data_IF_060693793514
#
_entry.id   IF_060693793514
#
_cell.length_a   1.000
_cell.length_b   1.000
_cell.length_c   1.000
_cell.angle_alpha   90.00
_cell.angle_beta   90.00
_cell.angle_gamma   90.00
#
_symmetry.space_group_name_H-M   'P 1'
#
loop_
_entity.id
_entity.type
_entity.pdbx_description
1 polymer ?
#
# COMPACT_ATOMS: atom_id res chain seq x y z
N UNK A 1 -6.81 12.43 -1.87
CA UNK A 1 -5.79 11.91 -1.55
C UNK A 1 -4.65 11.46 -3.16
N UNK A 2 -4.21 11.44 -3.53
CA UNK A 2 -3.32 11.02 -4.62
C UNK A 2 -2.26 10.12 -4.19
N UNK A 3 -2.14 8.79 -4.95
CA UNK A 3 -1.27 7.70 -4.43
C UNK A 3 -0.09 7.62 -4.99
N UNK A 4 0.99 7.69 -4.63
CA UNK A 4 1.85 7.92 -5.54
C UNK A 4 3.52 6.37 -5.01
N UNK A 5 2.98 5.82 -4.60
CA UNK A 5 3.94 4.53 -4.13
C UNK A 5 3.03 3.12 -4.70
N UNK A 6 4.32 2.31 -5.51
CA UNK A 6 3.92 1.01 -6.23
C UNK A 6 3.69 0.03 -4.81
N UNK A 7 3.58 -0.01 -3.90
CA UNK A 7 3.14 -0.50 -3.03
C UNK A 7 2.04 -0.61 -2.13
N UNK A 8 1.72 0.68 -2.17
CA UNK A 8 0.34 1.65 -1.52
C UNK A 8 -0.99 1.06 -2.17
N UNK A 9 -0.92 0.32 -3.12
CA UNK A 9 -2.15 -0.42 -4.09
C UNK A 9 -3.11 -1.30 -2.93
N UNK A 10 -2.33 -1.81 -1.98
CA UNK A 10 -2.77 -2.79 -0.66
C UNK A 10 -2.80 -2.50 0.55
N UNK A 11 -2.40 -1.31 0.60
CA UNK A 11 -3.13 -0.69 1.23
C UNK A 11 -4.42 0.43 1.60
N UNK A 12 -4.93 0.96 -0.16
CA UNK A 12 -6.11 1.26 0.26
C UNK A 12 -7.34 0.32 -0.75
N UNK A 13 -6.64 -0.99 -1.24
CA UNK A 13 -8.01 -1.54 -1.61
C UNK A 13 -9.32 -1.81 -1.52
N UNK A 14 -9.54 -1.57 0.30
CA UNK A 14 -10.31 -1.84 1.30
C UNK A 14 -10.97 -0.28 1.39
N UNK A 15 -10.55 0.57 1.22
CA UNK A 15 -10.93 1.77 1.82
C UNK A 15 -12.17 2.06 2.24
N UNK A 16 -12.60 2.52 3.52
CA UNK A 16 -14.34 2.53 3.62
C UNK A 16 -15.18 3.25 2.57
N UNK A 17 -15.77 2.91 1.63
CA UNK A 17 -16.67 3.99 0.93
C UNK A 17 -17.69 5.05 1.75
N UNK A 18 -18.17 4.35 2.73
CA UNK A 18 -18.63 5.61 3.75
C UNK A 18 -17.98 6.84 3.81
N UNK A 19 -16.86 6.77 3.81
CA UNK A 19 -16.10 8.32 3.92
C UNK A 19 -15.68 8.39 2.64
N UNK A 20 -16.18 7.88 1.55
CA UNK A 20 -15.90 8.79 0.34
C UNK A 20 -16.72 9.60 -0.09
N UNK A 21 -16.81 10.71 -0.90
CA UNK A 21 -17.70 11.63 -1.15
C UNK A 21 -17.73 11.40 -2.65
N UNK A 22 -16.37 11.16 -3.54
CA UNK A 22 -15.87 11.15 -4.62
C UNK A 22 -14.59 10.20 -5.02
N UNK A 23 -15.21 9.23 -5.90
CA UNK A 23 -14.01 8.48 -6.69
C UNK A 23 -13.80 9.28 -8.11
N UNK A 24 -12.82 9.81 -8.43
CA UNK A 24 -12.13 10.05 -10.17
C UNK A 24 -11.43 9.25 -10.69
N UNK A 25 -11.46 9.22 -11.60
CA UNK A 25 -10.33 8.06 -12.32
C UNK A 25 -9.86 8.74 -13.95
N UNK A 26 -8.78 9.00 -13.83
CA UNK A 26 -8.04 9.57 -15.20
C UNK A 26 -6.93 8.13 -15.39
N UNK A 27 -7.21 7.89 -16.96
CA UNK A 27 -7.06 6.91 -17.91
C UNK A 27 -5.85 7.53 -18.03
N UNK A 28 -5.10 6.65 -18.05
CA UNK A 28 -3.36 6.98 -19.33
C UNK A 28 -2.55 8.19 -18.35
N UNK A 29 -1.28 8.71 -18.66
CA UNK A 29 -0.89 9.84 -18.61
C UNK A 29 -1.50 10.97 -18.76
N UNK A 30 -2.64 11.37 -18.03
CA UNK A 30 -3.99 12.62 -18.28
C UNK A 30 -3.07 13.95 -17.87
N UNK A 31 -2.18 14.26 -16.77
CA UNK A 31 -1.67 15.43 -16.53
C UNK A 31 -0.56 15.34 -15.71
N UNK A 32 0.52 16.21 -15.90
CA UNK A 32 1.47 17.09 -15.08
C UNK A 32 1.75 17.08 -13.80
N UNK A 33 0.24 17.12 -12.79
CA UNK A 33 0.60 17.60 -12.00
C UNK A 33 0.18 16.10 -10.84
N UNK A 34 -0.04 14.77 -11.45
CA UNK A 34 -0.19 13.70 -10.54
C UNK A 34 0.95 12.91 -9.90
N UNK A 35 2.35 13.31 -9.73
CA UNK A 35 3.20 12.70 -9.41
C UNK A 35 4.01 12.07 -11.11
N UNK A 36 4.90 11.70 -10.39
CA UNK A 36 6.37 10.52 -11.01
C UNK A 36 5.23 9.42 -11.93
N UNK A 37 4.49 8.61 -11.10
CA UNK A 37 4.35 7.31 -10.87
C UNK A 37 2.50 7.53 -11.51
N UNK A 38 2.07 8.38 -11.99
CA UNK A 38 0.92 8.32 -13.00
C UNK A 38 1.34 7.69 -14.39
N UNK A 39 1.27 6.78 -14.36
CA UNK A 39 2.30 6.33 -16.03
C UNK A 39 0.65 5.62 -16.56
N UNK A 40 0.30 4.87 -15.86
CA UNK A 40 -0.95 4.05 -16.24
C UNK A 40 -2.43 4.90 -16.20
N UNK A 41 -2.68 5.55 -15.11
CA UNK A 41 -3.71 5.90 -14.17
C UNK A 41 -3.92 6.16 -12.89
N UNK A 42 -4.52 7.20 -12.36
CA UNK A 42 -4.99 8.05 -11.40
C UNK A 42 -6.25 8.32 -10.83
N UNK A 43 -6.45 7.35 -9.71
CA UNK A 43 -7.52 6.94 -8.82
C UNK A 43 -7.28 8.33 -7.98
N UNK A 44 -8.11 8.79 -8.12
CA UNK A 44 -8.00 10.81 -6.97
C UNK A 44 -9.38 10.13 -5.92
N UNK A 45 -8.85 9.69 -4.50
CA UNK A 45 -10.36 9.67 -3.34
C UNK A 45 -10.14 10.50 -3.13
N UNK A 46 -11.71 11.39 -3.13
CA UNK A 46 -12.26 12.46 -2.27
C UNK A 46 -12.69 12.41 -1.04
N UNK A 47 -12.54 12.50 0.07
CA UNK A 47 -13.19 11.83 1.28
C UNK A 47 -13.99 12.94 1.88
N UNK A 48 -15.12 12.67 2.29
CA UNK A 48 -16.33 13.48 3.28
C UNK A 48 -15.94 14.52 4.27
N UNK A 49 -16.10 15.96 3.83
CA UNK A 49 -15.68 17.38 4.83
C UNK A 49 -16.33 17.45 5.51
N UNK A 50 -16.31 18.41 6.60
CA UNK A 50 -17.26 18.57 7.40
C UNK A 50 -18.78 19.32 7.57
N UNK A 51 -18.51 19.76 6.26
CA UNK A 51 -20.26 20.04 5.63
C UNK A 51 -20.89 18.86 5.03
N UNK A 52 -20.32 17.81 4.56
CA UNK A 52 -21.29 16.38 4.26
C UNK A 52 -21.94 15.58 5.01
N UNK A 53 -21.13 15.91 6.54
CA UNK A 53 -21.73 14.81 7.59
C UNK A 53 -22.71 15.80 8.70
N UNK A 54 -21.68 17.39 9.20
CA UNK A 54 -22.63 17.69 10.06
C UNK A 54 -23.36 17.30 11.34
N UNK A 55 -22.36 16.34 11.90
CA UNK A 55 -22.72 15.65 12.82
C UNK A 55 -21.49 13.86 13.28
N UNK A 56 -21.86 13.20 13.44
CA UNK A 56 -21.17 11.86 13.99
C UNK A 56 -22.47 10.82 12.87
N UNK A 57 -21.59 9.89 12.67
CA UNK A 57 -22.21 8.60 11.91
C UNK A 57 -21.56 7.27 12.17
N UNK A 58 -22.21 6.32 13.30
CA UNK A 58 -21.64 5.07 13.43
C UNK A 58 -21.87 4.49 12.08
N UNK A 59 -21.90 3.54 11.68
CA UNK A 59 -21.76 2.23 11.12
C UNK A 59 -21.01 0.85 11.71
N UNK A 60 -22.25 -0.07 11.53
CA UNK A 60 -21.66 -1.30 12.61
C UNK A 60 -21.89 -2.44 11.51
N UNK A 61 -21.12 -3.77 11.04
CA UNK A 61 -21.33 -4.32 10.31
C UNK A 61 -21.07 -5.67 11.02
N UNK A 62 -21.35 -7.21 10.63
CA UNK A 62 -20.85 -8.12 10.87
C UNK A 62 -21.31 -8.94 9.51
N UNK A 63 -20.72 -10.27 9.17
CA UNK A 63 -20.79 -10.62 7.73
C UNK A 63 -20.06 -12.60 7.82
N UNK A 64 -19.94 -12.89 6.73
CA UNK A 64 -19.59 -13.84 6.41
C UNK A 64 -18.01 -13.80 6.59
N UNK A 65 -17.23 -15.02 6.95
CA UNK A 65 -15.77 -14.87 7.47
C UNK A 65 -15.72 -14.33 8.84
N UNK A 66 -16.36 -14.93 10.15
CA UNK A 66 -16.47 -13.92 11.32
C UNK A 66 -16.13 -12.64 10.83
N UNK A 67 -16.47 -11.59 9.95
CA UNK A 67 -15.90 -10.39 9.41
C UNK A 67 -17.17 -9.58 11.05
N UNK A 68 -15.83 -8.96 10.70
CA UNK A 68 -16.94 -7.41 12.03
C UNK A 68 -16.32 -6.36 11.79
N UNK A 69 -16.89 -5.23 11.70
CA UNK A 69 -16.57 -3.79 11.16
C UNK A 69 -16.83 -2.74 11.91
N UNK A 70 -16.58 -1.92 12.63
CA UNK A 70 -16.81 -0.77 13.27
C UNK A 70 -16.51 0.27 12.62
N UNK A 71 -17.03 1.58 11.98
CA UNK A 71 -16.66 2.66 11.50
C UNK A 71 -17.25 4.18 11.97
N UNK A 72 -16.73 4.78 12.62
CA UNK A 72 -17.22 6.54 12.86
C UNK A 72 -16.43 7.24 11.97
N UNK A 73 -17.58 8.10 11.00
CA UNK A 73 -17.00 9.48 10.89
C UNK A 73 -17.92 10.58 11.42
N UNK A 74 -17.55 11.71 11.26
CA UNK A 74 -17.57 12.87 12.00
C UNK A 74 -17.01 13.86 11.25
N UNK A 75 -18.04 15.09 11.28
CA UNK A 75 -17.60 16.27 10.70
C UNK A 75 -18.59 17.23 11.47
N UNK A 76 -17.87 18.43 11.74
CA UNK A 76 -18.48 20.05 12.18
C UNK A 76 -17.77 21.25 11.80
N UNK A 77 -18.37 22.02 11.30
CA UNK A 77 -18.16 23.29 11.66
C UNK A 77 -18.30 24.39 12.70
N UNK A 78 -17.32 24.70 13.41
CA UNK A 78 -17.27 25.64 14.32
C UNK A 78 -16.83 26.87 14.32
N UNK A 79 -17.31 28.12 13.93
CA UNK A 79 -17.07 29.05 13.46
C UNK A 79 -16.23 29.24 12.50
N UNK A 80 -14.73 29.32 12.15
CA UNK A 80 -14.08 29.86 11.50
C UNK A 80 -13.03 28.05 11.01
N UNK A 81 -13.04 27.18 12.32
CA UNK A 81 -12.86 25.89 12.03
C UNK A 81 -13.74 24.79 11.56
N UNK A 82 -13.39 24.51 10.53
CA UNK A 82 -14.08 22.83 9.95
C UNK A 82 -13.09 21.97 10.46
N UNK A 83 -13.96 20.68 10.73
CA UNK A 83 -13.20 19.11 11.15
C UNK A 83 -13.99 18.61 10.98
N UNK A 84 -13.08 17.39 9.88
CA UNK A 84 -13.97 16.12 9.54
C UNK A 84 -12.65 15.01 9.93
N UNK A 85 -13.30 13.46 9.93
CA UNK A 85 -12.23 12.32 10.26
C UNK A 85 -13.42 11.25 10.31
N UNK A 86 -12.54 10.31 10.57
CA UNK A 86 -12.70 8.58 10.62
C UNK A 86 -12.09 8.37 11.55
N UNK A 87 -12.72 7.07 11.80
CA UNK A 87 -11.81 5.74 12.71
C UNK A 87 -12.56 4.70 12.46
N UNK A 88 -11.93 3.57 11.72
CA UNK A 88 -12.34 2.45 11.04
C UNK A 88 -11.49 1.17 12.34
N UNK A 89 -12.40 0.15 12.75
CA UNK A 89 -11.57 -1.04 12.64
C UNK A 89 -12.57 -2.18 12.07
N UNK A 90 -11.54 -3.41 11.29
CA UNK A 90 -12.24 -4.24 10.87
C UNK A 90 -11.50 -5.33 11.02
N UNK A 91 -11.82 -6.39 11.34
CA UNK A 91 -11.65 -7.56 11.89
C UNK A 91 -12.37 -8.93 10.72
N UNK A 92 -11.83 -9.90 9.92
CA UNK A 92 -12.48 -11.12 9.41
C UNK A 92 -11.12 -12.00 9.54
N UNK A 93 -11.86 -13.39 9.77
CA UNK A 93 -11.32 -14.86 9.43
C UNK A 93 -10.59 -14.70 7.79
N UNK A 94 -11.21 -14.52 6.64
CA UNK A 94 -10.96 -13.99 5.51
C UNK A 94 -11.41 -14.93 5.15
N UNK A 95 -11.11 -15.12 3.75
CA UNK A 95 -11.31 -16.56 3.03
C UNK A 95 -10.74 -17.80 3.28
N UNK A 96 -11.69 -19.01 3.34
CA UNK A 96 -11.66 -20.05 4.06
C UNK A 96 -11.35 -21.42 3.18
N UNK A 97 -10.91 -21.18 2.00
CA UNK A 97 -11.50 -21.88 1.30
C UNK A 97 -10.44 -23.03 0.93
N UNK A 98 -11.00 -24.15 0.64
CA UNK A 98 -9.99 -25.52 0.37
C UNK A 98 -9.22 -25.31 -0.70
N UNK A 99 -7.72 -25.65 -0.97
CA UNK A 99 -6.43 -25.53 -2.04
C UNK A 99 -6.64 -27.25 -1.86
N UNK A 100 -7.36 -27.80 -3.00
CA UNK A 100 -6.93 -29.43 -3.45
C UNK A 100 -6.03 -30.29 -3.61
N UNK A 101 -4.65 -28.86 -4.39
CA UNK A 101 -3.38 -29.40 -4.54
C UNK A 101 -2.70 -28.24 -4.60
N UNK A 102 -1.54 -28.54 -4.29
CA UNK A 102 -0.46 -27.04 -4.29
C UNK A 102 0.73 -27.49 -5.07
N UNK A 103 1.86 -26.24 -5.01
CA UNK A 103 3.04 -26.43 -5.84
C UNK A 103 3.20 -27.98 -5.08
N UNK A 104 3.64 -27.80 -3.69
CA UNK A 104 4.36 -29.06 -2.25
C UNK A 104 3.77 -30.27 -3.06
N UNK A 105 2.36 -30.55 -3.54
CA UNK A 105 1.94 -32.02 -3.66
C UNK A 105 2.20 -31.92 -5.40
N UNK A 106 2.83 -31.32 -6.15
CA UNK A 106 3.43 -31.56 -7.18
C UNK A 106 4.76 -32.12 -6.61
N UNK A 107 5.55 -31.17 -5.73
CA UNK A 107 7.05 -32.20 -5.31
C UNK A 107 6.73 -33.48 -4.52
N UNK A 108 6.06 -33.53 -3.78
CA UNK A 108 6.01 -34.65 -3.40
C UNK A 108 5.40 -35.81 -4.16
N UNK A 109 4.63 -35.96 -5.22
CA UNK A 109 4.62 -37.15 -6.27
C UNK A 109 5.67 -37.32 -6.88
N UNK A 110 6.57 -35.77 -7.55
CA UNK A 110 7.55 -35.95 -8.33
C UNK A 110 8.49 -36.97 -6.99
N UNK A 111 9.09 -36.56 -5.78
CA UNK A 111 9.82 -37.01 -4.80
C UNK A 111 9.45 -38.64 -4.47
N UNK A 112 8.41 -39.12 -4.47
CA UNK A 112 7.55 -40.24 -4.04
C UNK A 112 7.97 -41.20 -5.20
N UNK A 113 8.39 -40.59 -6.60
CA UNK A 113 8.81 -41.72 -7.55
C UNK A 113 9.99 -42.20 -7.85
N UNK A 114 10.95 -41.12 -7.55
CA UNK A 114 12.46 -41.52 -6.87
C UNK A 114 12.76 -42.48 -5.87
N UNK A 115 13.95 -43.24 -6.57
CA UNK A 115 14.70 -44.35 -5.68
C UNK A 115 14.94 -43.50 -4.35
N UNK A 116 15.53 -44.13 -3.30
CA UNK A 116 16.14 -43.87 -2.10
C UNK A 116 17.56 -43.69 -2.41
N UNK A 117 18.19 -42.56 -2.11
CA UNK A 117 17.83 -41.80 -0.57
C UNK A 117 17.50 -40.52 -1.75
N UNK A 118 16.90 -40.75 -2.68
CA UNK A 118 16.14 -39.07 -3.15
C UNK A 118 15.26 -38.75 -3.50
N UNK A 119 14.35 -39.79 -2.22
CA UNK A 119 12.92 -39.43 -2.13
C UNK A 119 13.09 -38.84 -0.76
N UNK A 120 11.70 -37.70 -0.85
CA UNK A 120 11.49 -37.25 0.37
C UNK A 120 10.19 -37.67 1.14
N UNK A 121 9.76 -37.61 2.70
CA UNK A 121 8.48 -37.72 2.73
C UNK A 121 7.52 -36.56 2.49
N UNK A 122 6.11 -36.60 2.10
CA UNK A 122 5.62 -35.81 1.60
C UNK A 122 4.95 -34.99 2.87
N UNK A 123 5.37 -33.49 2.59
CA UNK A 123 4.88 -31.93 3.44
C UNK A 123 4.08 -31.14 2.73
N UNK A 124 3.40 -31.81 1.90
CA UNK A 124 1.73 -30.26 1.14
C UNK A 124 0.91 -30.88 2.29
N UNK A 125 0.13 -29.35 3.02
CA UNK A 125 -0.65 -29.33 4.08
C UNK A 125 -1.53 -29.28 2.71
N UNK A 126 -1.76 -29.69 1.57
CA UNK A 126 -2.93 -29.68 0.36
C UNK A 126 -3.45 -30.83 0.95
N UNK A 127 -4.39 -31.46 0.50
CA UNK A 127 -5.60 -30.95 0.91
C UNK A 127 -6.10 -30.02 1.96
N UNK A 128 -6.19 -28.69 1.70
CA UNK A 128 -6.65 -27.68 3.35
C UNK A 128 -6.67 -26.30 3.17
N UNK A 129 -7.21 -25.89 4.14
CA UNK A 129 -7.56 -24.26 4.16
C UNK A 129 -6.69 -23.07 3.71
N UNK A 130 -6.80 -22.76 3.20
CA UNK A 130 -6.07 -20.84 3.13
C UNK A 130 -6.86 -20.74 4.37
N UNK A 131 -5.61 -19.59 4.96
CA UNK A 131 -5.52 -18.88 5.83
C UNK A 131 -5.49 -16.90 5.24
N UNK A 132 -6.81 -16.27 5.34
CA UNK A 132 -6.41 -14.47 4.60
C UNK A 132 -6.58 -14.03 5.68
N UNK A 133 -6.55 -14.46 7.36
CA UNK A 133 -7.00 -13.64 8.05
C UNK A 133 -6.72 -12.20 8.35
N UNK A 134 -7.56 -10.90 8.65
CA UNK A 134 -7.39 -9.51 8.62
C UNK A 134 -7.84 -8.97 10.05
N UNK A 135 -6.59 -8.06 10.24
CA UNK A 135 -7.29 -6.91 11.23
C UNK A 135 -6.67 -5.97 10.71
N UNK A 136 -7.60 -4.52 10.55
CA UNK A 136 -7.17 -3.36 9.86
C UNK A 136 -7.97 -2.33 11.19
N UNK A 137 -6.72 -1.08 11.33
CA UNK A 137 -7.21 0.40 12.15
C UNK A 137 -6.75 1.21 10.67
N UNK A 138 -8.11 1.72 10.82
CA UNK A 138 -7.91 3.12 10.07
C UNK A 138 -8.46 4.47 10.74
N UNK A 139 -7.46 5.30 10.71
CA UNK A 139 -7.69 6.50 12.00
C UNK A 139 -6.97 7.86 10.69
N UNK A 140 -8.39 8.91 10.18
CA UNK A 140 -8.30 10.21 9.59
C UNK A 140 -8.63 11.20 10.31
N UNK A 141 -8.15 12.15 10.16
CA UNK A 141 -8.48 13.49 10.78
C UNK A 141 -7.90 14.71 9.94
N UNK A 142 -8.93 15.67 9.74
CA UNK A 142 -8.68 16.72 8.83
C UNK A 142 -9.22 18.23 9.44
N UNK A 143 -8.48 19.05 9.41
CA UNK A 143 -8.69 20.48 10.64
C UNK A 143 -8.42 21.43 9.53
N UNK A 144 -9.37 22.15 8.97
CA UNK A 144 -9.29 23.16 8.11
C UNK A 144 -9.78 24.72 9.08
N UNK A 145 -8.57 25.84 8.74
CA UNK A 145 -9.14 27.09 9.45
C UNK A 145 -8.91 28.08 8.51
N UNK A 146 -10.13 28.90 7.87
CA UNK A 146 -9.99 29.74 6.94
C UNK A 146 -9.37 28.72 5.31
N UNK A 147 -8.04 29.48 5.05
CA UNK A 147 -7.35 29.25 4.20
C UNK A 147 -6.28 28.26 4.49
N UNK A 148 -6.15 27.60 5.27
CA UNK A 148 -5.00 26.72 5.82
C UNK A 148 -5.66 25.05 6.24
N UNK A 149 -5.33 24.29 5.98
CA UNK A 149 -5.84 22.81 6.56
C UNK A 149 -4.61 22.20 6.97
N UNK A 150 -4.58 20.86 7.51
CA UNK A 150 -3.75 19.77 8.23
C UNK A 150 -4.75 19.10 7.73
N UNK A 151 -4.57 18.03 7.46
CA UNK A 151 -4.65 16.21 7.32
C UNK A 151 -3.72 15.36 7.50
N UNK A 152 -4.63 14.26 8.61
CA UNK A 152 -3.59 12.87 9.14
C UNK A 152 -4.56 11.71 8.91
N UNK A 153 -3.72 10.66 8.40
CA UNK A 153 -4.00 9.47 8.41
C UNK A 153 -3.28 8.63 8.74
N UNK A 154 -3.50 7.80 9.62
CA UNK A 154 -3.17 6.38 10.22
C UNK A 154 -3.44 5.32 9.55
N UNK A 155 -3.54 4.12 8.73
CA UNK A 155 -3.60 2.92 8.87
C UNK A 155 -2.84 2.01 9.57
N UNK A 156 -2.87 0.94 9.95
CA UNK A 156 -2.26 -0.48 10.37
C UNK A 156 -3.21 -1.66 9.51
N UNK A 157 -2.62 -2.49 9.07
CA UNK A 157 -2.93 -3.56 8.65
C UNK A 157 -1.99 -5.07 9.12
N UNK A 158 -2.94 -5.80 9.89
CA UNK A 158 -1.97 -7.35 10.08
C UNK A 158 -2.49 -8.11 9.34
N UNK A 159 -2.26 -9.11 7.97
CA UNK A 159 -2.68 -10.10 7.52
C UNK A 159 -1.77 -11.08 7.26
N UNK A 160 -3.01 -12.50 7.31
CA UNK A 160 -1.97 -13.50 7.27
C UNK A 160 -1.40 -13.20 5.76
N UNK A 161 -0.89 -13.96 4.96
CA UNK A 161 -0.99 -14.81 3.10
C UNK A 161 -1.73 -15.25 2.81
N UNK A 162 -2.60 -15.39 2.02
CA UNK A 162 -3.71 -16.14 1.41
C UNK A 162 -2.77 -17.53 0.47
N UNK A 163 -1.70 -17.49 0.37
CA UNK A 163 -0.95 -18.79 -0.05
C UNK A 163 0.53 -17.91 -0.42
N UNK A 164 1.25 -18.57 0.15
CA UNK A 164 2.80 -18.52 -0.06
C UNK A 164 3.66 -18.48 -1.54
N UNK A 165 4.82 -17.54 -1.32
CA UNK A 165 5.40 -17.33 -2.78
C UNK A 165 5.38 -18.17 -4.00
N UNK A 166 5.62 -19.45 -3.32
CA UNK A 166 5.74 -20.96 -3.97
C UNK A 166 4.60 -21.63 -4.30
N UNK A 167 3.75 -21.12 -4.02
CA UNK A 167 1.98 -21.14 -4.20
C UNK A 167 1.85 -22.54 -3.10
N UNK A 168 2.49 -22.81 -2.24
CA UNK A 168 2.44 -23.96 -1.38
C UNK A 168 1.27 -23.26 0.00
N UNK A 169 0.62 -23.90 0.34
CA UNK A 169 -0.34 -23.73 1.95
C UNK A 169 1.17 -23.40 3.05
N UNK A 170 0.79 -22.27 3.43
CA UNK A 170 1.58 -22.12 4.64
C UNK A 170 0.27 -22.02 5.81
N UNK A 171 0.81 -22.11 7.36
CA UNK A 171 0.27 -21.51 8.42
C UNK A 171 0.74 -20.49 9.63
N UNK A 172 2.18 -19.90 9.67
CA UNK A 172 3.23 -19.72 10.17
C UNK A 172 3.49 -17.92 9.39
N UNK A 173 2.98 -17.58 8.91
CA UNK A 173 2.94 -16.48 7.44
C UNK A 173 2.06 -15.10 8.63
N UNK A 174 2.92 -14.17 8.62
CA UNK A 174 1.99 -12.80 9.23
C UNK A 174 2.75 -11.48 8.44
N UNK A 175 1.99 -10.34 8.07
CA UNK A 175 2.04 -9.60 7.34
C UNK A 175 1.73 -8.23 7.72
N UNK A 176 2.16 -7.22 9.00
CA UNK A 176 2.21 -6.86 9.30
C UNK A 176 2.40 -4.99 8.42
N UNK A 177 1.89 -3.60 7.92
CA UNK A 177 1.87 -3.01 7.87
C UNK A 177 1.73 -1.52 8.10
N UNK A 178 2.42 -0.68 8.77
CA UNK A 178 2.00 1.00 9.61
C UNK A 178 2.22 1.33 8.55
N UNK A 179 1.30 2.83 8.14
CA UNK A 179 1.13 3.71 7.02
C UNK A 179 0.81 4.79 7.79
N UNK A 180 1.56 6.17 7.84
CA UNK A 180 1.16 7.25 8.25
C UNK A 180 1.26 8.62 7.20
N UNK A 181 1.02 9.28 7.09
CA UNK A 181 0.66 10.68 5.99
C UNK A 181 0.33 11.81 6.99
N UNK A 182 0.72 12.77 6.94
CA UNK A 182 0.01 13.99 7.16
C UNK A 182 0.88 15.32 5.93
N UNK A 183 -0.74 15.79 6.00
CA UNK A 183 -0.65 17.02 5.21
C UNK A 183 -0.83 18.54 5.68
N UNK A 184 0.13 19.49 5.28
CA UNK A 184 -0.41 20.54 6.15
C UNK A 184 -0.38 21.37 4.61
N UNK A 185 -1.46 22.50 4.51
CA UNK A 185 -1.45 23.27 3.61
C UNK A 185 -2.02 24.38 3.21
N UNK A 186 -1.93 25.15 2.54
CA UNK A 186 -2.52 26.96 2.48
C UNK A 186 -2.62 27.06 1.08
N UNK A 187 -3.98 27.88 1.11
CA UNK A 187 -5.15 27.93 -0.28
C UNK A 187 -5.28 29.58 -0.27
N UNK A 188 -4.51 30.14 -1.36
CA UNK A 188 -5.14 31.61 -1.65
C UNK A 188 -5.53 32.50 -2.85
N UNK A 189 -6.50 32.77 -3.04
CA UNK A 189 -6.60 33.77 -4.05
C UNK A 189 -6.52 34.92 -4.33
N UNK A 190 -5.98 35.76 -5.16
CA UNK A 190 -5.50 36.79 -5.33
C UNK A 190 -6.67 37.53 -6.57
N UNK A 191 -7.43 38.61 -6.17
CA UNK A 191 -7.75 38.92 -7.31
C UNK A 191 -8.75 37.98 -8.71
N UNK A 192 -9.28 36.58 -7.87
CA UNK A 192 -10.34 36.03 -8.63
C UNK A 192 -9.34 35.34 -9.55
N UNK A 193 -8.16 35.33 -9.85
CA UNK A 193 -6.98 35.17 -10.93
C UNK A 193 -6.19 34.27 -10.84
N UNK A 194 -5.51 34.49 -9.56
CA UNK A 194 -3.87 33.70 -9.41
C UNK A 194 -4.33 33.19 -7.57
N UNK A 195 -4.05 31.53 -7.94
CA UNK A 195 -4.14 31.42 -6.87
C UNK A 195 -2.88 30.08 -6.33
N UNK A 196 -2.18 30.13 -5.21
CA UNK A 196 -1.31 29.56 -4.60
C UNK A 196 -1.66 28.58 -3.99
N UNK A 197 -1.21 27.05 -3.16
CA UNK A 197 -1.54 26.30 -2.46
C UNK A 197 -0.36 25.18 -2.31
N UNK A 198 0.52 26.18 -1.00
CA UNK A 198 1.31 25.83 -1.09
C UNK A 198 1.08 24.72 0.05
N UNK A 199 1.91 23.61 -0.05
CA UNK A 199 1.38 22.31 1.32
C UNK A 199 3.37 21.94 1.46
N UNK A 200 2.97 21.05 2.61
CA UNK A 200 4.03 20.60 2.98
C UNK A 200 3.40 19.05 3.77
N UNK A 201 4.25 17.56 3.17
CA UNK A 201 3.85 16.32 3.69
C UNK A 201 4.76 15.82 4.35
N UNK A 202 4.44 14.41 4.70
CA UNK A 202 5.08 13.79 5.56
C UNK A 202 4.36 12.03 5.64
N UNK A 203 5.16 11.05 4.61
CA UNK A 203 4.60 9.61 4.42
C UNK A 203 5.92 8.99 5.58
N UNK A 204 4.99 8.26 6.12
CA UNK A 204 6.20 6.93 6.26
C UNK A 204 5.28 5.54 6.07
N UNK A 205 5.92 4.17 5.53
CA UNK A 205 5.40 2.90 5.64
C UNK A 205 6.31 2.16 6.30
N UNK A 206 6.04 1.28 7.09
CA UNK A 206 6.75 0.47 8.14
C UNK A 206 5.83 -0.86 7.78
N UNK A 207 6.80 -1.79 7.15
CA UNK A 207 6.21 -3.24 6.95
C UNK A 207 7.24 -4.05 7.34
N UNK A 208 6.37 -5.09 7.97
CA UNK A 208 7.40 -6.27 8.20
C UNK A 208 6.59 -7.61 7.63
N UNK A 209 7.06 -8.45 7.09
CA UNK A 209 7.07 -9.42 5.97
C UNK A 209 7.50 -10.61 6.72
N UNK A 210 6.98 -11.22 7.44
CA UNK A 210 7.22 -12.60 7.72
C UNK A 210 6.67 -14.04 7.02
N UNK A 211 7.49 -14.26 6.35
CA UNK A 211 6.64 -15.40 4.88
C UNK A 211 7.47 -16.60 5.43
N UNK A 212 6.37 -17.91 5.90
CA UNK A 212 6.50 -19.26 5.29
C UNK A 212 6.74 -19.81 3.75
N UNK A 213 7.39 -19.64 3.29
CA UNK A 213 7.33 -19.60 1.59
C UNK A 213 6.98 -21.27 1.25
N UNK A 214 7.54 -22.26 2.44
CA UNK A 214 7.60 -23.41 2.36
C UNK A 214 6.82 -24.41 3.25
N UNK A 215 6.07 -25.02 3.13
CA UNK A 215 5.97 -25.67 5.23
C UNK A 215 7.17 -26.63 5.41
N UNK A 216 6.68 -27.02 6.68
CA UNK A 216 7.79 -27.89 7.45
C UNK A 216 7.60 -29.38 6.72
N UNK A 217 9.25 -29.65 6.31
CA UNK A 217 9.92 -30.72 5.11
C UNK A 217 10.11 -30.08 3.99
N UNK A 218 9.16 -29.32 3.48
CA UNK A 218 8.53 -28.95 2.27
C UNK A 218 9.96 -28.70 1.37
N UNK A 219 10.06 -28.92 -0.19
CA UNK A 219 10.93 -29.35 -0.79
C UNK A 219 11.02 -28.31 -2.00
N UNK A 220 12.33 -27.94 -2.57
CA UNK A 220 12.67 -27.30 -3.91
C UNK A 220 13.31 -27.89 -4.61
N UNK A 221 12.93 -27.64 -5.95
CA UNK A 221 14.15 -28.04 -6.83
C UNK A 221 14.95 -26.49 -7.18
N UNK A 222 16.04 -26.71 -6.68
CA UNK A 222 17.25 -25.64 -6.27
C UNK A 222 17.73 -25.29 -7.67
N UNK A 223 18.25 -26.79 -8.39
CA UNK A 223 19.04 -26.34 -9.81
C UNK A 223 17.80 -26.50 -11.09
N UNK A 224 16.57 -26.20 -11.15
CA UNK A 224 15.65 -26.29 -12.21
C UNK A 224 15.43 -27.15 -12.97
N UNK A 225 15.99 -28.43 -12.78
CA UNK A 225 16.07 -29.72 -13.59
C UNK A 225 14.42 -30.41 -13.30
N UNK A 226 13.91 -29.87 -12.54
CA UNK A 226 12.17 -30.44 -12.67
C UNK A 226 12.67 -31.43 -11.63
N UNK A 227 13.37 -31.78 -10.84
CA UNK A 227 13.26 -32.68 -9.13
C UNK A 227 13.39 -32.15 -8.03
N UNK A 228 12.40 -32.12 -7.28
CA UNK A 228 12.79 -31.65 -6.33
C UNK A 228 14.25 -32.34 -5.04
N UNK A 229 15.54 -31.24 -5.03
CA UNK A 229 16.48 -31.68 -4.36
C UNK A 229 16.97 -31.49 -3.33
N UNK A 230 16.54 -30.74 -2.40
CA UNK A 230 16.12 -30.25 -1.40
C UNK A 230 14.64 -29.55 -0.23
N UNK A 231 15.18 -30.85 0.79
CA UNK A 231 14.62 -30.36 2.15
C UNK A 231 14.22 -29.33 2.60
N UNK A 232 13.59 -28.85 3.31
CA UNK A 232 13.30 -27.40 4.36
C UNK A 232 12.81 -28.45 5.54
N UNK A 233 13.60 -28.96 6.62
CA UNK A 233 13.07 -29.45 7.93
C UNK A 233 11.71 -28.35 8.66
N UNK A 234 12.14 -26.96 8.67
CA UNK A 234 11.85 -26.30 9.60
C UNK A 234 10.66 -25.30 8.30
N UNK A 235 10.62 -25.14 7.23
CA UNK A 235 9.70 -24.45 6.49
C UNK A 235 10.56 -23.94 5.73
N UNK A 236 10.83 -23.15 4.97
CA UNK A 236 10.88 -21.79 3.69
C UNK A 236 10.72 -20.73 4.50
N UNK A 237 11.90 -20.27 5.44
CA UNK A 237 11.42 -18.58 5.88
C UNK A 237 12.18 -17.87 6.00
N UNK A 238 11.14 -16.52 5.42
CA UNK A 238 12.11 -15.32 5.37
C UNK A 238 11.34 -14.20 6.26
N UNK A 239 11.95 -13.54 6.71
CA UNK A 239 11.28 -11.84 7.45
C UNK A 239 12.30 -10.64 6.78
N UNK A 240 11.13 -9.83 5.92
CA UNK A 240 11.87 -8.75 5.80
C UNK A 240 11.12 -7.78 6.07
N UNK A 241 11.93 -6.45 6.57
CA UNK A 241 11.53 -5.40 7.30
C UNK A 241 12.04 -4.00 6.51
N UNK A 242 11.56 -3.47 6.43
CA UNK A 242 11.72 -1.57 5.65
C UNK A 242 10.89 -0.60 6.18
N UNK A 243 11.40 0.40 6.05
CA UNK A 243 10.93 2.05 6.38
C UNK A 243 11.13 2.84 5.72
N UNK A 244 10.55 2.87 4.66
CA UNK A 244 10.59 4.25 4.09
C UNK A 244 9.70 5.31 4.63
N UNK A 245 10.61 6.48 4.39
CA UNK A 245 10.03 8.00 4.98
C UNK A 245 10.02 8.94 3.70
N UNK A 246 9.13 9.72 3.68
CA UNK A 246 8.84 10.90 2.20
C UNK A 246 8.35 12.19 3.21
N UNK A 247 9.19 13.17 2.89
CA UNK A 247 9.37 14.66 3.40
C UNK A 247 9.19 14.88 2.20
N UNK A 248 8.29 15.87 2.06
CA UNK A 248 8.12 16.53 0.63
C UNK A 248 7.47 18.01 0.48
N UNK A 249 7.65 18.90 -0.34
CA UNK A 249 6.84 20.14 -0.43
C UNK A 249 6.58 20.36 -1.59
N UNK A 250 4.86 20.92 -1.96
CA UNK A 250 5.04 21.34 -3.26
C UNK A 250 3.40 22.67 -3.18
N UNK A 251 4.37 23.59 -4.65
CA UNK A 251 3.87 24.60 -4.26
C UNK A 251 2.82 25.28 -5.65
N UNK A 252 2.10 25.28 -5.97
CA UNK A 252 1.25 25.46 -7.25
C UNK A 252 0.59 26.90 -7.22
N UNK A 253 0.93 26.80 -8.44
CA UNK A 253 0.30 28.50 -8.54
C UNK A 253 -0.46 28.29 -10.12
N UNK A 254 -1.50 28.93 -10.06
CA UNK A 254 -2.49 28.60 -10.79
C UNK A 254 -2.91 29.96 -11.18
N UNK A 255 -3.43 30.12 -12.74
CA UNK A 255 -3.40 31.22 -13.14
C UNK A 255 -4.45 31.16 -13.55
N UNK A 256 -5.62 32.00 -13.54
CA UNK A 256 -6.50 31.86 -14.72
C UNK A 256 -6.53 32.77 -15.83
N UNK A 257 -6.18 32.29 -17.15
CA UNK A 257 -6.12 33.44 -17.94
C UNK A 257 -7.50 34.01 -18.55
N UNK A 258 -8.44 33.24 -18.59
CA UNK A 258 -9.82 33.42 -19.18
C UNK A 258 -10.97 32.41 -18.77
N UNK A 259 -11.96 32.37 -18.85
CA UNK A 259 -12.97 31.97 -18.45
C UNK A 259 -12.82 30.62 -19.21
N UNK A 260 -12.78 29.50 -18.32
CA UNK A 260 -12.63 27.73 -18.71
C UNK A 260 -11.33 28.12 -19.11
N UNK A 261 -10.27 28.25 -18.88
CA UNK A 261 -9.08 28.00 -18.77
C UNK A 261 -8.14 28.31 -17.63
N UNK A 262 -7.37 27.67 -17.03
CA UNK A 262 -6.26 27.82 -15.82
C UNK A 262 -4.35 26.90 -16.14
N UNK A 263 -3.57 27.99 -16.34
CA UNK A 263 -2.50 27.66 -15.97
C UNK A 263 -1.86 27.57 -14.85
N UNK A 264 -1.15 25.93 -15.00
CA UNK A 264 -0.45 25.77 -13.44
C UNK A 264 0.88 25.37 -13.60
N UNK A 265 1.48 26.49 -12.79
CA UNK A 265 2.87 25.96 -12.66
C UNK A 265 3.32 25.50 -11.10
N UNK A 266 4.10 24.81 -11.04
CA UNK A 266 4.28 23.52 -9.74
C UNK A 266 5.45 23.52 -9.87
N UNK A 267 6.25 23.73 -8.60
CA UNK A 267 7.44 23.52 -8.21
C UNK A 267 7.33 22.77 -7.14
N UNK A 268 7.92 20.99 -7.26
CA UNK A 268 7.62 20.51 -6.12
C UNK A 268 9.82 19.81 -5.31
N UNK A 269 9.86 19.65 -4.32
CA UNK A 269 10.77 19.14 -3.98
C UNK A 269 10.25 17.66 -3.30
N UNK A 270 11.08 16.34 -2.85
CA UNK A 270 10.97 15.70 -2.38
C UNK A 270 12.22 14.81 -1.63
N UNK A 271 12.29 14.66 -0.47
CA UNK A 271 12.88 13.34 0.13
C UNK A 271 12.74 12.57 0.40
N UNK A 272 13.09 11.24 0.03
CA UNK A 272 13.03 9.62 0.22
C UNK A 272 14.13 9.29 0.64
N UNK A 273 13.89 8.25 1.91
CA UNK A 273 14.96 7.65 2.78
C UNK A 273 14.16 6.51 3.08
N UNK A 274 14.65 5.47 2.34
CA UNK A 274 14.23 4.06 2.83
C UNK A 274 15.66 3.66 3.59
N UNK A 275 14.91 3.25 5.12
CA UNK A 275 16.00 2.62 5.89
C UNK A 275 15.17 1.13 6.72
N UNK A 276 16.41 0.82 7.44
CA UNK A 276 15.93 -0.04 8.82
C UNK A 276 15.70 -1.23 7.66
N UNK A 277 16.43 -1.60 6.90
CA UNK A 277 16.29 -2.62 5.94
C UNK A 277 16.60 -3.95 6.78
N UNK A 278 15.59 -4.88 7.23
CA UNK A 278 16.36 -5.94 7.53
C UNK A 278 16.03 -7.43 6.71
N UNK A 279 16.81 -8.39 7.20
CA UNK A 279 16.81 -9.26 6.66
C UNK A 279 17.31 -11.06 7.19
N UNK A 280 16.06 -11.32 7.72
CA UNK A 280 16.12 -13.15 8.62
C UNK A 280 15.92 -13.56 7.74
N UNK A 281 16.25 -15.04 7.55
CA UNK A 281 15.87 -16.16 7.05
C UNK A 281 16.44 -17.69 7.38
N UNK A 282 15.95 -18.35 7.49
CA UNK A 282 16.35 -19.93 7.87
C UNK A 282 17.16 -20.62 6.63
N UNK A 283 16.89 -20.19 5.40
CA UNK A 283 18.26 -20.41 4.64
C UNK A 283 19.05 -19.22 3.96
N UNK A 284 19.98 -19.66 3.05
CA UNK A 284 20.96 -18.65 2.73
C UNK A 284 20.66 -17.91 1.39
N UNK A 285 20.27 -16.53 1.24
CA UNK A 285 19.40 -15.79 0.43
C UNK A 285 19.44 -15.75 -0.92
N UNK A 286 21.15 -16.41 -1.48
CA UNK A 286 21.61 -16.58 -2.54
C UNK A 286 21.41 -18.19 -3.35
N UNK A 287 21.94 -19.10 -2.33
CA UNK A 287 22.09 -20.72 -2.69
C UNK A 287 20.67 -21.38 -2.80
N UNK A 288 19.87 -20.55 -1.54
CA UNK A 288 18.83 -21.46 -0.97
C UNK A 288 18.97 -22.66 -0.16
N UNK A 289 20.10 -22.73 0.21
CA UNK A 289 20.45 -23.71 1.76
C UNK A 289 19.73 -23.70 2.83
N UNK A 290 19.01 -24.78 3.47
CA UNK A 290 18.59 -24.57 4.21
C UNK A 290 19.85 -24.40 5.37
N UNK A 291 19.26 -23.62 6.86
CA UNK A 291 20.05 -23.39 7.75
C UNK A 291 19.35 -24.10 9.02
N UNK A 292 20.29 -24.02 9.80
CA UNK A 292 20.37 -24.76 11.37
C UNK A 292 19.27 -24.26 12.05
N UNK A 293 19.17 -23.08 11.93
CA UNK A 293 19.01 -21.48 12.55
C UNK A 293 18.44 -20.31 11.70
N UNK A 294 17.50 -19.31 12.30
CA UNK A 294 17.09 -17.82 11.76
C UNK A 294 18.45 -16.90 11.72
N UNK A 295 19.03 -16.57 10.74
CA UNK A 295 20.38 -16.08 10.75
C UNK A 295 19.46 -14.26 9.79
N UNK A 296 20.64 -13.70 10.43
CA UNK A 296 20.31 -12.24 9.76
C UNK A 296 21.67 -11.90 8.70
N UNK A 297 21.08 -11.42 7.45
CA UNK A 297 21.65 -11.17 6.36
C UNK A 297 21.65 -10.13 5.97
N UNK A 298 20.61 -9.08 6.93
CA UNK A 298 20.93 -7.63 6.49
C UNK A 298 21.58 -6.69 5.66
N UNK A 299 22.94 -7.16 6.22
CA UNK A 299 24.22 -6.14 5.87
C UNK A 299 25.30 -7.20 4.95
N UNK A 300 24.30 -8.30 4.36
CA UNK A 300 25.23 -9.49 3.25
C UNK A 300 24.22 -9.66 1.81
N UNK A 301 23.01 -9.49 2.30
CA UNK A 301 22.50 -9.92 1.24
C UNK A 301 21.14 -9.38 1.64
N UNK A 302 20.81 -8.22 1.43
CA UNK A 302 19.76 -7.40 1.84
C UNK A 302 18.69 -7.71 0.76
N UNK A 303 17.26 -7.86 0.84
CA UNK A 303 16.21 -7.98 0.02
C UNK A 303 15.72 -6.24 -0.51
N UNK A 304 16.44 -5.35 0.07
CA UNK A 304 16.05 -3.65 -0.74
C UNK A 304 17.46 -3.01 0.21
N UNK A 305 18.16 -1.97 -1.23
CA UNK A 305 19.33 -1.49 -0.37
C UNK A 305 18.75 -0.13 0.47
N UNK A 306 19.42 0.18 1.77
CA UNK A 306 19.00 1.13 2.49
C UNK A 306 19.65 2.66 1.01
N UNK A 307 18.93 3.26 1.28
CA UNK A 307 18.92 4.80 -0.19
C UNK A 307 18.19 6.04 0.08
N UNK A 308 18.85 7.40 0.40
CA UNK A 308 18.15 8.44 0.20
C UNK A 308 18.02 9.25 -1.45
N UNK A 309 16.85 9.63 -1.89
CA UNK A 309 16.32 9.63 -2.58
C UNK A 309 16.23 11.31 -2.49
N UNK A 310 16.93 12.34 -3.37
CA UNK A 310 16.50 14.09 -3.56
C UNK A 310 15.67 14.30 -5.14
N UNK A 311 14.83 14.53 -4.95
CA UNK A 311 13.43 14.42 -6.50
C UNK A 311 13.57 16.06 -6.22
N UNK A 312 14.01 16.60 -7.48
CA UNK A 312 13.37 17.81 -7.48
C UNK A 312 12.47 18.48 -8.94
N UNK A 313 11.19 18.71 -8.93
CA UNK A 313 10.53 18.71 -10.18
C UNK A 313 9.95 20.10 -10.37
N UNK A 314 9.95 20.46 -11.49
CA UNK A 314 9.07 21.81 -12.20
C UNK A 314 7.70 21.00 -12.75
N UNK A 315 7.12 21.76 -13.13
CA UNK A 315 5.55 20.82 -13.77
C UNK A 315 5.13 22.09 -14.53
N UNK A 316 4.86 22.35 -15.90
CA UNK A 316 3.69 22.81 -16.38
C UNK A 316 2.54 22.33 -16.98
N UNK A 317 0.97 22.85 -16.85
CA UNK A 317 0.10 22.48 -16.87
C UNK A 317 -0.56 23.63 -17.55
N UNK A 318 -1.43 23.37 -18.44
CA UNK A 318 -2.43 24.43 -18.73
C UNK A 318 -3.97 23.56 -19.10
N UNK A 319 -5.46 23.44 -18.62
CA UNK A 319 -6.71 23.39 -18.50
C UNK A 319 -7.45 24.03 -19.11
N UNK A 320 -8.80 23.15 -19.72
CA UNK A 320 -9.35 24.39 -21.01
C UNK A 320 -10.58 23.08 -20.95
N UNK A 321 -12.07 24.18 -20.00
CA UNK A 321 -13.13 23.74 -20.49
C UNK A 321 -13.78 24.15 -21.51
N UNK A 322 -13.52 23.79 -22.75
CA UNK A 322 -13.99 23.80 -24.15
C UNK A 322 -15.39 23.71 -23.78
N UNK A 323 -16.30 22.53 -23.23
CA UNK A 323 -17.90 22.54 -22.90
C UNK A 323 -17.91 21.97 -21.80
N UNK A 324 -19.40 21.98 -21.51
CA UNK A 324 -19.25 21.64 -20.13
C UNK A 324 -19.28 19.86 -20.07
N UNK A 325 -19.00 19.36 -21.33
CA UNK A 325 -18.55 17.75 -21.15
C UNK A 325 -16.91 17.73 -21.87
N UNK A 326 -16.34 19.31 -22.32
CA UNK A 326 -15.19 18.20 -22.85
C UNK A 326 -14.10 19.12 -22.37
N UNK A 327 -13.46 18.76 -21.63
CA UNK A 327 -12.00 18.97 -21.17
C UNK A 327 -10.89 18.68 -21.72
N UNK A 328 -9.96 19.14 -21.77
CA UNK A 328 -8.50 19.39 -22.73
C UNK A 328 -6.95 19.47 -21.62
N UNK A 329 -6.54 18.75 -21.21
CA UNK A 329 -5.75 19.27 -20.62
C UNK A 329 -4.01 18.84 -20.92
N UNK A 330 -3.51 20.09 -21.14
CA UNK A 330 -1.41 19.89 -21.58
C UNK A 330 -1.03 19.58 -20.88
N UNK A 331 0.50 19.20 -20.35
CA UNK A 331 1.17 19.11 -19.68
C UNK A 331 2.53 18.52 -20.00
N UNK A 332 3.68 19.28 -19.11
CA UNK A 332 4.83 18.57 -19.02
C UNK A 332 5.37 18.77 -17.67
N UNK A 333 6.26 17.74 -17.27
CA UNK A 333 7.28 18.22 -16.11
C UNK A 333 8.96 17.73 -16.11
N UNK A 334 9.60 17.93 -15.63
CA UNK A 334 11.22 18.40 -15.89
C UNK A 334 12.02 17.74 -14.42
#
# INVERSE_FOLDING_TARGET
MILSAAGAFTLFDDFPLENIKKIEIIRGPGSAVYGENAFLAVVNIITIDAKDIDGVKLSSGYGSFDTYEENVVFGKTCGKVEFSGMARYRQTTGFDGIVERDRQTINDNISSSLPPPFNFPAASQAPGRVHDGRQEYDLNLRVTYKDFYVEGLYINKNKGPFIGPQFALNDESDVETNYVFVDAGYRKTFEERFTVKPRVYYDQFDDNIYIESLPEGGTLDRNGDGFPDTRYPDGLIGNGKVIEKIVGTEIPFDYKLFDGNIITLGLEYRLINQTNVHFLSNFHPVTLEPLDSIQNFSDSYPFLEEATRRIWLVYLQDTWDITDTLHLTLGGKA
#
